data_IF_582892665506
#
_entry.id   IF_582892665506
#
_cell.length_a   1.000
_cell.length_b   1.000
_cell.length_c   1.000
_cell.angle_alpha   90.00
_cell.angle_beta   90.00
_cell.angle_gamma   90.00
#
_symmetry.space_group_name_H-M   'P 1'
#
loop_
_entity.id
_entity.type
_entity.pdbx_description
1 polymer ?
#
# COMPACT_ATOMS: atom_id res chain seq x y z
N UNK A 1 27.57 11.84 -23.12
CA UNK A 1 26.77 10.71 -22.40
C UNK A 1 25.36 11.03 -22.35
N UNK A 2 25.37 10.44 -23.56
CA UNK A 2 23.43 10.61 -23.88
C UNK A 2 23.00 9.15 -24.12
N UNK A 3 21.30 9.03 -23.87
CA UNK A 3 20.13 8.47 -24.35
C UNK A 3 20.18 7.52 -23.70
N UNK A 4 19.67 7.36 -22.08
CA UNK A 4 18.96 6.47 -21.55
C UNK A 4 17.33 7.29 -21.31
N UNK A 5 16.78 8.25 -22.16
CA UNK A 5 15.57 8.57 -21.87
C UNK A 5 14.59 7.71 -22.08
N UNK A 6 14.46 6.56 -23.24
CA UNK A 6 13.65 5.35 -23.42
C UNK A 6 13.55 4.81 -22.01
N UNK A 7 14.69 3.93 -21.67
CA UNK A 7 14.30 3.26 -20.38
C UNK A 7 13.56 2.77 -19.96
N UNK A 8 13.17 4.01 -19.07
CA UNK A 8 11.62 4.32 -18.28
C UNK A 8 10.57 3.63 -19.13
N UNK A 9 10.19 3.98 -19.79
CA UNK A 9 8.77 4.15 -21.28
C UNK A 9 9.34 2.76 -22.20
N UNK A 10 10.23 2.43 -22.68
CA UNK A 10 10.33 0.93 -23.67
C UNK A 10 10.37 0.03 -23.00
N UNK A 11 9.84 -0.80 -24.23
CA UNK A 11 9.76 -2.32 -23.98
C UNK A 11 10.52 -3.41 -23.39
N UNK A 12 11.90 -2.50 -23.45
CA UNK A 12 13.00 -3.62 -22.76
C UNK A 12 12.90 -3.81 -21.21
N UNK A 13 13.27 -5.19 -20.89
CA UNK A 13 12.87 -5.56 -19.63
C UNK A 13 14.40 -5.81 -18.92
N UNK A 14 15.70 -5.43 -19.51
CA UNK A 14 16.96 -5.52 -19.03
C UNK A 14 17.05 -4.49 -17.79
N UNK A 15 17.12 -5.45 -16.32
CA UNK A 15 17.41 -4.55 -14.93
C UNK A 15 16.01 -4.34 -14.40
N UNK A 16 15.25 -4.64 -15.05
CA UNK A 16 13.70 -5.16 -14.71
C UNK A 16 13.12 -6.38 -14.01
N UNK A 17 13.93 -7.82 -14.91
CA UNK A 17 13.74 -9.05 -14.73
C UNK A 17 13.87 -9.40 -13.48
N UNK A 18 13.44 -9.24 -12.15
CA UNK A 18 14.09 -10.07 -10.77
C UNK A 18 12.83 -9.52 -10.16
N UNK A 19 12.00 -8.38 -9.82
CA UNK A 19 10.91 -7.97 -9.02
C UNK A 19 10.09 -9.03 -9.16
N UNK A 20 9.32 -9.11 -8.21
CA UNK A 20 7.97 -9.49 -7.90
C UNK A 20 6.95 -8.49 -8.02
N UNK A 21 5.40 -9.04 -8.29
CA UNK A 21 4.34 -8.32 -7.80
C UNK A 21 4.33 -8.32 -6.08
N UNK A 22 3.48 -6.91 -5.87
CA UNK A 22 3.76 -6.52 -4.32
C UNK A 22 2.84 -7.71 -3.87
N UNK A 23 1.94 -8.29 -4.45
CA UNK A 23 0.57 -9.19 -4.28
C UNK A 23 1.22 -10.97 -3.95
N UNK A 24 2.46 -10.94 -4.14
CA UNK A 24 3.52 -12.31 -4.26
C UNK A 24 3.79 -12.35 -3.50
N UNK A 25 4.62 -11.36 -3.18
CA UNK A 25 5.73 -10.32 -1.85
C UNK A 25 4.92 -11.09 -0.55
N UNK A 26 3.73 -10.34 -0.40
CA UNK A 26 2.85 -10.57 0.72
C UNK A 26 2.11 -11.64 1.02
N UNK A 27 1.75 -12.29 -0.16
CA UNK A 27 1.63 -13.70 0.10
C UNK A 27 2.51 -14.65 0.56
N UNK A 28 3.81 -14.28 -0.09
CA UNK A 28 5.21 -15.06 0.89
C UNK A 28 4.95 -15.03 2.11
N UNK A 29 4.81 -13.70 2.64
CA UNK A 29 5.31 -13.40 3.94
C UNK A 29 4.29 -14.03 4.98
N UNK A 30 3.10 -13.53 4.34
CA UNK A 30 1.96 -14.85 4.71
C UNK A 30 2.02 -16.22 4.94
N UNK A 31 2.57 -16.77 4.42
CA UNK A 31 2.70 -18.20 4.09
C UNK A 31 3.94 -18.69 5.14
N UNK A 32 4.79 -17.88 4.84
CA UNK A 32 5.94 -18.28 6.00
C UNK A 32 5.37 -17.99 7.39
N UNK A 33 4.67 -17.39 8.13
CA UNK A 33 4.13 -17.00 9.02
C UNK A 33 2.77 -18.00 9.29
N UNK A 34 2.59 -19.24 8.65
CA UNK A 34 1.28 -20.06 8.59
C UNK A 34 0.53 -19.63 8.46
N UNK A 35 -0.01 -18.47 7.89
CA UNK A 35 -1.63 -17.92 7.14
C UNK A 35 -1.78 -18.64 5.95
N UNK A 36 -3.02 -19.30 5.90
CA UNK A 36 -3.16 -19.82 4.52
C UNK A 36 -4.43 -19.13 3.93
N UNK A 37 -5.36 -18.44 5.01
CA UNK A 37 -6.43 -17.95 4.42
C UNK A 37 -6.19 -16.48 4.69
N UNK A 38 -5.95 -15.84 3.15
CA UNK A 38 -5.83 -14.65 2.80
C UNK A 38 -6.08 -14.83 1.24
N UNK A 39 -6.61 -13.44 0.69
CA UNK A 39 -6.65 -13.17 -1.00
C UNK A 39 -5.99 -11.86 -0.94
N UNK A 40 -5.37 -11.74 -1.98
CA UNK A 40 -4.07 -10.68 -2.58
C UNK A 40 -4.40 -10.43 -3.73
N UNK A 41 -5.79 -11.12 -4.31
CA UNK A 41 -5.93 -10.71 -6.07
C UNK A 41 -6.20 -9.21 -6.59
N UNK A 42 -6.59 -8.63 -5.43
CA UNK A 42 -7.11 -7.30 -5.64
C UNK A 42 -5.95 -6.29 -5.03
N UNK A 43 -4.36 -7.09 -5.12
CA UNK A 43 -3.60 -6.17 -5.01
C UNK A 43 -2.94 -5.95 -5.72
N UNK A 44 -2.23 -4.51 -6.20
CA UNK A 44 -1.99 -4.60 -7.51
C UNK A 44 -0.76 -3.43 -7.29
N UNK A 45 0.40 -3.61 -7.42
CA UNK A 45 2.10 -2.80 -7.62
C UNK A 45 3.50 -3.95 -8.09
N UNK A 46 4.55 -3.38 -8.22
CA UNK A 46 5.47 -4.08 -8.46
C UNK A 46 6.26 -3.73 -7.39
N UNK A 47 7.10 -5.12 -6.70
CA UNK A 47 8.09 -4.53 -5.95
C UNK A 47 9.64 -5.29 -6.35
N UNK A 48 10.42 -4.42 -6.54
CA UNK A 48 11.58 -4.74 -7.04
C UNK A 48 12.47 -5.00 -5.79
N UNK A 49 12.69 -5.13 -4.71
CA UNK A 49 12.56 -5.40 -3.03
C UNK A 49 12.28 -5.20 -2.43
N UNK A 50 12.83 -6.10 -1.41
CA UNK A 50 11.93 -5.86 0.20
C UNK A 50 13.07 -6.89 1.08
N UNK A 51 13.56 -6.22 2.34
CA UNK A 51 14.40 -6.73 3.16
C UNK A 51 14.07 -6.28 4.56
N UNK A 52 13.88 -7.16 5.44
CA UNK A 52 14.10 -6.85 6.57
C UNK A 52 14.94 -7.67 7.19
N UNK A 53 15.76 -7.42 8.21
CA UNK A 53 17.11 -8.11 8.86
C UNK A 53 16.60 -8.82 9.88
N UNK A 54 15.23 -8.24 10.52
CA UNK A 54 15.51 -8.82 11.94
C UNK A 54 13.88 -9.76 11.93
N UNK A 55 14.13 -10.97 12.91
CA UNK A 55 12.75 -11.21 13.38
C UNK A 55 11.73 -10.60 13.74
N UNK A 56 10.79 -11.37 12.84
CA UNK A 56 9.57 -9.84 12.64
C UNK A 56 8.14 -10.67 13.02
N UNK A 57 7.08 -10.07 13.28
CA UNK A 57 5.85 -10.89 12.86
C UNK A 57 5.10 -10.43 11.49
N UNK A 58 4.42 -11.12 11.00
CA UNK A 58 4.11 -11.11 10.13
C UNK A 58 3.66 -9.74 9.49
N UNK A 59 3.11 -9.00 10.65
CA UNK A 59 1.83 -7.69 10.46
C UNK A 59 3.19 -6.54 10.63
N UNK A 60 4.18 -6.72 11.06
CA UNK A 60 5.18 -6.03 10.91
C UNK A 60 6.04 -5.97 10.13
N UNK A 61 5.81 -6.97 9.01
CA UNK A 61 6.72 -7.02 8.07
C UNK A 61 5.94 -6.60 6.99
N UNK A 62 4.46 -6.50 6.76
CA UNK A 62 3.89 -6.15 5.56
C UNK A 62 2.79 -5.15 6.08
N UNK A 63 3.06 -4.12 7.31
CA UNK A 63 2.06 -3.05 7.15
C UNK A 63 3.06 -2.08 6.73
N UNK A 64 4.70 -1.83 6.95
CA UNK A 64 5.13 -0.65 5.96
C UNK A 64 4.67 -0.77 4.24
N UNK A 65 4.48 -2.05 3.85
CA UNK A 65 4.27 -1.95 2.40
C UNK A 65 2.90 -1.63 2.03
N UNK A 66 1.85 -2.14 3.14
CA UNK A 66 0.56 -1.58 3.13
C UNK A 66 0.35 0.22 3.30
N UNK A 67 1.27 0.56 4.15
CA UNK A 67 1.23 2.21 4.41
C UNK A 67 1.74 2.53 2.66
N UNK A 68 2.65 2.14 2.30
CA UNK A 68 3.52 2.60 1.01
C UNK A 68 2.74 2.35 0.09
N UNK A 69 1.86 1.55 -0.37
CA UNK A 69 1.17 1.09 -1.46
C UNK A 69 -0.45 1.56 -1.76
N UNK A 70 -0.63 1.87 -0.45
CA UNK A 70 -1.95 2.62 0.07
C UNK A 70 -2.92 0.84 0.04
N UNK A 71 -2.61 0.16 0.56
CA UNK A 71 -3.44 -1.33 0.63
C UNK A 71 -4.75 -1.07 1.99
N UNK A 72 -5.67 -1.68 1.83
CA UNK A 72 -6.71 -2.13 2.71
C UNK A 72 -6.22 -3.41 2.99
N UNK A 73 -6.21 -3.37 4.32
CA UNK A 73 -5.98 -5.26 4.71
C UNK A 73 -7.67 -5.19 5.63
N UNK A 74 -8.82 -6.18 5.47
CA UNK A 74 -9.92 -6.31 5.53
C UNK A 74 -10.33 -7.89 6.22
N UNK A 75 -10.65 -7.96 7.50
CA UNK A 75 -11.49 -9.32 7.41
C UNK A 75 -12.50 -9.58 7.17
N UNK A 76 -13.03 -10.46 5.83
CA UNK A 76 -14.63 -10.80 5.74
C UNK A 76 -14.90 -12.52 5.97
N UNK A 77 -15.53 -12.26 7.13
CA UNK A 77 -15.93 -13.92 7.54
C UNK A 77 -14.66 -14.99 7.65
N UNK A 78 -13.58 -14.29 8.40
CA UNK A 78 -12.34 -14.61 8.33
C UNK A 78 -11.19 -14.99 7.87
N UNK A 79 -11.32 -14.50 6.22
CA UNK A 79 -10.47 -14.45 5.20
C UNK A 79 -9.94 -12.68 5.56
N UNK A 80 -8.63 -12.64 5.34
CA UNK A 80 -7.96 -11.50 5.37
C UNK A 80 -8.00 -11.00 3.59
N UNK A 81 -8.51 -9.57 3.45
CA UNK A 81 -8.47 -9.45 2.20
C UNK A 81 -7.77 -8.26 2.12
N UNK A 82 -6.98 -8.08 1.04
CA UNK A 82 -5.96 -7.43 0.49
C UNK A 82 -6.14 -7.13 -0.63
N UNK A 83 -6.56 -5.62 -0.50
CA UNK A 83 -6.89 -4.62 -1.75
C UNK A 83 -6.17 -2.98 -1.77
N UNK A 84 -5.77 -2.54 -3.14
CA UNK A 84 -5.30 -1.23 -3.46
C UNK A 84 -6.27 -0.28 -3.54
N UNK A 85 -6.45 0.43 -2.27
CA UNK A 85 -7.57 1.72 -2.33
C UNK A 85 -8.02 2.32 -4.26
N UNK A 86 -6.81 2.64 -4.40
CA UNK A 86 -6.64 3.45 -5.82
C UNK A 86 -7.62 2.38 -7.29
N UNK A 87 -7.28 1.11 -6.99
CA UNK A 87 -7.99 0.05 -8.14
C UNK A 87 -9.24 -0.18 -7.20
N UNK A 88 -10.40 -0.17 -6.25
CA UNK A 88 -10.92 -0.38 -5.37
C UNK A 88 -11.92 0.44 -4.88
N UNK A 89 -12.18 1.63 -6.26
CA UNK A 89 -13.42 2.55 -6.19
C UNK A 89 -14.27 1.94 -6.52
N UNK A 90 -15.22 1.51 -5.69
CA UNK A 90 -16.49 0.68 -5.79
C UNK A 90 -17.38 2.25 -6.09
N UNK A 91 -18.04 1.65 -7.10
CA UNK A 91 -19.63 2.82 -7.36
C UNK A 91 -19.80 3.51 -5.85
N UNK A 92 -20.57 4.47 -5.37
CA UNK A 92 -21.47 5.20 -4.31
C UNK A 92 -22.54 4.04 -4.36
N UNK A 93 -22.68 3.73 -3.00
CA UNK A 93 -23.76 2.81 -2.40
C UNK A 93 -24.74 3.64 -1.69
N UNK A 94 -25.76 4.02 -2.31
CA UNK A 94 -27.00 4.57 -1.74
C UNK A 94 -27.33 3.95 -0.33
N UNK A 95 -27.10 4.49 0.66
CA UNK A 95 -27.42 4.35 2.47
C UNK A 95 -28.98 4.59 2.27
N UNK A 96 -29.88 4.22 2.43
CA UNK A 96 -31.32 4.39 2.26
C UNK A 96 -31.69 4.33 3.37
N UNK A 97 -31.39 3.58 3.99
CA UNK A 97 -32.08 2.93 5.73
C UNK A 97 -30.67 2.63 6.83
N UNK A 98 -31.10 3.97 7.55
CA UNK A 98 -30.00 3.82 8.96
C UNK A 98 -30.86 3.74 10.00
N UNK A 99 -29.81 3.14 10.65
CA UNK A 99 -30.10 2.75 12.17
C UNK A 99 -30.70 3.70 12.64
N UNK A 100 -31.96 4.12 13.50
CA UNK A 100 -32.38 4.79 14.24
C UNK A 100 -31.81 4.59 15.32
N UNK A 101 -31.00 5.29 16.43
CA UNK A 101 -30.72 5.02 17.66
C UNK A 101 -30.87 5.93 18.85
N UNK A 102 -31.21 5.97 19.91
CA UNK A 102 -31.62 6.19 21.08
C UNK A 102 -31.30 7.31 21.43
N UNK A 103 -31.33 8.53 21.57
CA UNK A 103 -30.49 9.68 21.96
C UNK A 103 -28.95 10.06 21.02
N UNK A 104 -28.95 9.63 19.53
CA UNK A 104 -28.03 9.75 18.67
C UNK A 104 -28.72 10.39 17.32
N UNK A 105 -28.18 11.05 16.94
CA UNK A 105 -28.27 11.76 15.26
C UNK A 105 -28.48 10.46 14.42
N UNK A 106 -29.11 10.67 13.31
CA UNK A 106 -29.53 9.84 12.10
C UNK A 106 -28.28 9.69 11.58
N UNK A 107 -27.15 11.12 11.37
CA UNK A 107 -26.06 11.35 10.48
C UNK A 107 -25.21 12.00 11.46
N UNK A 108 -23.94 11.85 11.89
CA UNK A 108 -22.73 12.61 12.13
C UNK A 108 -21.61 12.81 11.34
N UNK A 109 -21.37 14.25 11.11
CA UNK A 109 -20.08 13.97 10.00
C UNK A 109 -19.10 14.88 11.17
N UNK A 110 -18.24 14.46 10.88
CA UNK A 110 -16.48 14.63 11.40
C UNK A 110 -15.66 15.14 11.06
N UNK A 111 -15.35 16.55 10.81
CA UNK A 111 -14.29 17.43 9.61
C UNK A 111 -13.16 17.80 10.68
N UNK A 112 -12.23 16.71 10.78
CA UNK A 112 -11.05 17.46 11.55
C UNK A 112 -10.51 18.59 11.38
N UNK A 113 -9.26 19.78 12.03
CA UNK A 113 -9.23 20.55 11.14
C UNK A 113 -7.46 20.00 10.67
N UNK A 114 -7.08 21.10 10.20
CA UNK A 114 -5.60 21.25 9.02
C UNK A 114 -4.83 20.27 9.43
N UNK A 115 -4.44 20.97 11.03
CA UNK A 115 -3.39 20.77 11.82
C UNK A 115 -3.80 18.91 12.37
N UNK A 116 -4.84 18.62 12.38
CA UNK A 116 -4.97 17.19 12.80
C UNK A 116 -4.17 16.23 11.78
N UNK A 117 -3.96 16.85 10.64
CA UNK A 117 -3.39 15.88 9.52
C UNK A 117 -2.10 16.16 9.30
N UNK A 118 -1.12 15.00 8.42
CA UNK A 118 0.51 15.52 8.20
C UNK A 118 0.14 16.66 6.91
N UNK A 119 1.31 17.57 7.59
CA UNK A 119 1.76 18.50 6.29
C UNK A 119 2.65 17.96 5.42
N UNK A 120 3.56 16.99 5.48
CA UNK A 120 4.80 16.11 4.89
C UNK A 120 4.55 14.59 4.99
N UNK A 121 4.81 13.91 3.54
CA UNK A 121 5.04 12.64 3.64
C UNK A 121 6.58 12.69 3.28
N UNK A 122 7.03 11.53 3.64
CA UNK A 122 8.80 11.62 3.44
C UNK A 122 8.75 9.52 3.69
N UNK A 123 9.16 9.10 2.70
CA UNK A 123 9.24 7.57 1.79
C UNK A 123 10.61 7.53 1.60
N UNK A 124 12.13 7.07 2.17
CA UNK A 124 12.99 6.26 2.63
C UNK A 124 13.11 5.00 1.91
N UNK A 125 13.96 4.92 0.63
CA UNK A 125 14.23 3.78 0.24
C UNK A 125 15.79 3.35 0.03
N UNK A 126 15.69 2.42 -0.43
CA UNK A 126 17.03 1.78 -1.55
C UNK A 126 17.11 2.20 -2.61
N UNK A 127 17.79 3.09 -3.87
CA UNK A 127 18.10 3.36 -4.79
C UNK A 127 18.44 2.76 -5.71
N UNK A 128 18.33 1.64 -6.71
CA UNK A 128 18.64 1.00 -7.61
C UNK A 128 19.96 1.51 -8.55
N UNK A 129 19.59 3.17 -8.76
CA UNK A 129 20.29 3.59 -9.84
C UNK A 129 21.08 4.30 -8.97
N UNK A 130 21.63 3.74 -7.99
CA UNK A 130 22.60 4.71 -6.82
C UNK A 130 23.02 3.44 -6.04
N UNK A 131 22.97 2.24 -6.62
CA UNK A 131 24.50 1.22 -5.88
C UNK A 131 23.16 0.33 -4.73
N UNK A 132 21.99 0.87 -4.68
CA UNK A 132 21.75 0.66 -3.31
C UNK A 132 21.79 1.70 -1.90
N UNK A 133 22.04 2.69 -2.50
CA UNK A 133 22.33 3.72 -1.38
C UNK A 133 20.79 4.21 -0.88
N UNK A 134 20.82 4.51 0.27
CA UNK A 134 19.20 5.00 1.28
C UNK A 134 19.51 6.17 0.34
N UNK A 135 18.13 6.26 0.28
CA UNK A 135 17.41 8.12 -0.38
C UNK A 135 16.00 7.94 0.46
N UNK A 136 15.85 9.30 -0.15
CA UNK A 136 13.91 9.51 0.65
C UNK A 136 13.31 10.36 -0.55
N UNK A 137 12.21 10.37 -0.97
CA UNK A 137 11.13 11.43 -1.51
C UNK A 137 10.33 11.89 -0.38
N UNK A 138 10.27 13.07 -0.55
CA UNK A 138 9.31 14.02 0.05
C UNK A 138 8.11 15.17 -0.71
N UNK A 139 6.82 14.74 -0.07
CA UNK A 139 5.77 15.96 -0.42
C UNK A 139 5.34 16.05 0.52
N UNK A 140 5.65 17.74 0.28
CA UNK A 140 4.08 18.26 1.19
C UNK A 140 3.17 19.12 0.84
N UNK A 141 2.31 19.64 1.22
CA UNK A 141 1.03 20.65 0.72
C UNK A 141 1.68 22.06 0.55
N UNK A 142 1.46 22.05 -0.80
CA UNK A 142 1.06 23.98 -0.95
C UNK A 142 0.43 24.46 -0.29
N UNK A 143 0.58 25.51 0.00
CA UNK A 143 -0.22 26.45 1.13
C UNK A 143 -1.23 27.24 -0.04
#
# INVERSE_FOLDING_TARGET
MERRCHWRIGHWLNGRLGGGTLAEVVAALLRDHGFDDFDVSEVSGDLLGYVQGDIASARSLIEPLLEAFQIDAIEDAGLRRFRSRMRASLPALPVEILVDRQDEPLWQETRGHDSDFAAEALVSFYDLDLDYEQASARSHRVA
#
